data_IF_722218174600
#
_entry.id   IF_722218174600
#
_cell.length_a   1.000
_cell.length_b   1.000
_cell.length_c   1.000
_cell.angle_alpha   90.00
_cell.angle_beta   90.00
_cell.angle_gamma   90.00
#
_symmetry.space_group_name_H-M   'P 1'
#
loop_
_entity.id
_entity.type
_entity.pdbx_description
1 polymer ?
#
# COMPACT_ATOMS: atom_id res chain seq x y z
N UNK A 1 -13.52 -20.71 1.93
CA UNK A 1 -12.49 -21.07 1.46
C UNK A 1 -12.58 -20.08 -0.22
N UNK A 2 -13.89 -20.12 -0.93
CA UNK A 2 -13.73 -19.45 -2.11
C UNK A 2 -13.78 -17.35 -1.79
N UNK A 3 -13.41 -16.92 -0.62
CA UNK A 3 -13.16 -15.53 0.06
C UNK A 3 -11.85 -15.41 -0.46
N UNK A 4 -11.15 -16.29 -0.25
CA UNK A 4 -9.67 -16.12 -0.65
C UNK A 4 -8.89 -15.26 -1.41
N UNK A 5 -8.35 -14.42 -1.83
CA UNK A 5 -7.98 -13.73 -2.89
C UNK A 5 -7.54 -14.57 -4.13
N UNK A 6 -7.46 -14.45 -4.72
CA UNK A 6 -7.46 -15.56 -6.29
C UNK A 6 -7.69 -16.59 -6.24
N UNK A 7 -8.37 -17.34 -5.43
CA UNK A 7 -9.23 -18.60 -5.49
C UNK A 7 -9.92 -18.84 -6.56
N UNK A 8 -11.14 -17.49 -6.90
CA UNK A 8 -11.44 -17.76 -7.81
C UNK A 8 -11.23 -18.11 -9.37
N UNK A 9 -9.22 -17.37 -9.35
CA UNK A 9 -8.98 -18.05 -10.72
C UNK A 9 -8.35 -19.38 -10.61
N UNK A 10 -7.62 -19.61 -10.14
CA UNK A 10 -7.32 -21.31 -9.67
C UNK A 10 -8.35 -22.07 -9.18
N UNK A 11 -9.14 -21.99 -8.45
CA UNK A 11 -10.44 -22.81 -7.98
C UNK A 11 -9.83 -24.13 -7.17
N UNK A 12 -8.58 -24.07 -6.66
CA UNK A 12 -7.98 -24.76 -5.70
C UNK A 12 -7.47 -26.22 -6.87
N UNK A 13 -7.14 -26.25 -7.67
CA UNK A 13 -7.43 -26.98 -8.67
C UNK A 13 -5.50 -26.77 -9.08
N UNK A 14 -4.70 -27.92 -9.08
CA UNK A 14 -3.70 -28.67 -9.30
C UNK A 14 -3.62 -28.59 -11.21
N UNK A 15 -2.44 -28.02 -11.70
CA UNK A 15 -2.44 -28.86 -12.79
C UNK A 15 -1.81 -30.12 -12.81
N UNK A 16 -1.94 -30.86 -13.58
CA UNK A 16 -1.21 -32.15 -13.90
C UNK A 16 0.61 -32.04 -14.04
N UNK A 17 1.33 -33.04 -13.11
CA UNK A 17 2.29 -32.93 -12.91
C UNK A 17 3.36 -33.58 -14.16
N UNK A 18 4.34 -32.96 -14.23
CA UNK A 18 5.46 -33.29 -15.24
C UNK A 18 6.58 -34.27 -14.79
N UNK A 19 7.09 -34.86 -15.70
CA UNK A 19 7.81 -35.92 -15.89
C UNK A 19 9.40 -35.61 -16.02
N UNK A 20 10.17 -36.16 -15.06
CA UNK A 20 11.62 -35.61 -14.87
C UNK A 20 12.42 -35.53 -16.35
N UNK A 21 11.67 -36.21 -17.36
CA UNK A 21 12.47 -35.60 -18.32
C UNK A 21 11.99 -34.07 -19.36
N UNK A 22 10.80 -33.83 -18.72
CA UNK A 22 10.23 -32.54 -18.86
C UNK A 22 11.32 -31.41 -18.07
N UNK A 23 11.87 -32.30 -16.95
CA UNK A 23 12.18 -30.57 -15.91
C UNK A 23 13.56 -31.02 -16.69
N UNK A 24 14.60 -32.16 -17.15
CA UNK A 24 15.17 -31.77 -17.72
C UNK A 24 15.85 -31.46 -19.07
N UNK A 25 14.74 -31.47 -19.75
CA UNK A 25 14.51 -30.84 -21.11
C UNK A 25 14.59 -29.09 -20.87
N UNK A 26 13.66 -28.65 -20.01
CA UNK A 26 13.89 -27.36 -19.58
C UNK A 26 15.09 -26.41 -19.07
N UNK A 27 15.70 -27.49 -17.76
CA UNK A 27 16.49 -27.54 -17.53
C UNK A 27 17.69 -27.16 -18.45
N UNK A 28 17.95 -28.01 -19.63
CA UNK A 28 18.69 -28.05 -20.89
C UNK A 28 18.42 -26.93 -21.55
N UNK A 29 17.47 -26.99 -21.81
CA UNK A 29 17.18 -25.86 -22.61
C UNK A 29 17.58 -23.93 -22.60
N UNK A 30 17.44 -23.70 -20.94
CA UNK A 30 17.70 -22.64 -20.49
C UNK A 30 18.67 -22.31 -20.04
N UNK A 31 19.01 -23.38 -20.06
CA UNK A 31 21.23 -23.68 -18.82
C UNK A 31 20.66 -23.31 -17.84
N UNK A 32 19.56 -23.05 -16.75
CA UNK A 32 19.01 -23.34 -15.58
C UNK A 32 19.23 -24.50 -14.26
N UNK A 33 19.52 -24.17 -13.29
CA UNK A 33 19.41 -25.68 -12.32
C UNK A 33 18.14 -25.53 -11.51
N UNK A 34 17.16 -25.59 -11.36
CA UNK A 34 15.48 -25.57 -10.64
C UNK A 34 16.04 -26.48 -9.25
N UNK A 35 15.66 -25.09 -8.54
CA UNK A 35 16.17 -25.93 -7.17
C UNK A 35 15.28 -27.27 -6.79
N UNK A 36 15.77 -28.48 -5.85
CA UNK A 36 15.05 -29.35 -5.80
C UNK A 36 13.63 -29.46 -5.05
N UNK A 37 13.79 -28.50 -4.47
CA UNK A 37 11.73 -28.04 -3.87
C UNK A 37 10.80 -28.00 -4.80
N UNK A 38 11.42 -27.42 -5.89
CA UNK A 38 10.57 -26.42 -6.88
C UNK A 38 10.36 -28.11 -7.88
N UNK A 39 11.46 -28.63 -8.25
CA UNK A 39 11.46 -29.95 -9.07
C UNK A 39 10.63 -31.25 -8.56
N UNK A 40 10.62 -31.42 -7.21
CA UNK A 40 10.27 -31.96 -6.43
C UNK A 40 8.05 -31.40 -6.55
N UNK A 41 7.64 -30.73 -6.27
CA UNK A 41 6.61 -30.23 -6.50
C UNK A 41 6.12 -30.00 -7.87
N UNK A 42 6.78 -29.88 -8.86
CA UNK A 42 5.81 -30.16 -10.18
C UNK A 42 6.13 -31.48 -10.82
N UNK A 43 6.58 -32.27 -9.89
CA UNK A 43 6.72 -33.97 -10.53
C UNK A 43 5.69 -34.95 -9.92
N UNK A 44 5.76 -33.91 -8.20
CA UNK A 44 4.82 -35.14 -7.16
C UNK A 44 3.81 -34.93 -6.73
N UNK A 45 3.34 -33.14 -7.51
CA UNK A 45 2.55 -32.69 -6.62
C UNK A 45 1.55 -31.61 -7.74
N UNK A 46 2.08 -30.97 -8.56
CA UNK A 46 1.44 -30.35 -9.94
C UNK A 46 2.23 -29.09 -10.83
N UNK A 47 1.96 -29.59 -11.88
CA UNK A 47 2.64 -28.54 -12.87
C UNK A 47 2.44 -26.89 -12.40
N UNK A 48 1.86 -26.49 -11.34
CA UNK A 48 1.37 -24.95 -10.80
C UNK A 48 0.22 -25.49 -10.77
N UNK A 49 -0.67 -24.15 -10.56
CA UNK A 49 -2.25 -23.93 -11.01
C UNK A 49 -2.20 -23.77 -9.16
N UNK A 50 -3.65 -24.09 -8.18
CA UNK A 50 -3.15 -23.58 -6.80
C UNK A 50 -1.52 -22.93 -6.43
N UNK A 51 -2.24 -21.76 -5.76
CA UNK A 51 -1.12 -21.36 -5.08
C UNK A 51 -1.35 -20.10 -4.71
N UNK A 52 -0.48 -19.42 -3.75
CA UNK A 52 -0.60 -18.03 -3.13
C UNK A 52 -1.21 -16.76 -4.33
N UNK A 53 -1.76 -16.03 -4.02
CA UNK A 53 -2.29 -14.77 -5.09
C UNK A 53 -3.37 -15.44 -6.34
N UNK A 54 -3.03 -15.34 -7.67
CA UNK A 54 -3.26 -15.75 -8.52
C UNK A 54 -2.70 -17.38 -9.03
N UNK A 55 -2.09 -17.75 -8.05
CA UNK A 55 -1.92 -19.09 -8.36
C UNK A 55 -0.12 -18.93 -9.11
N UNK A 56 0.05 -20.84 -9.14
CA UNK A 56 1.57 -20.94 -10.31
C UNK A 56 1.38 -20.97 -11.44
N UNK A 57 2.36 -20.70 -12.43
CA UNK A 57 2.53 -20.74 -13.67
C UNK A 57 3.09 -22.28 -14.12
N UNK A 58 3.03 -22.84 -14.98
CA UNK A 58 3.22 -24.19 -15.21
C UNK A 58 4.43 -24.09 -15.98
N UNK A 59 5.67 -25.05 -16.22
CA UNK A 59 6.64 -24.85 -16.13
C UNK A 59 6.91 -24.64 -17.32
N UNK A 60 6.27 -24.85 -18.64
CA UNK A 60 6.25 -24.40 -19.86
C UNK A 60 6.00 -23.03 -20.13
N UNK A 61 5.33 -21.98 -19.31
CA UNK A 61 5.20 -20.95 -19.26
C UNK A 61 5.73 -20.08 -18.55
N UNK A 62 7.43 -20.60 -17.81
CA UNK A 62 7.91 -19.77 -17.07
C UNK A 62 8.72 -18.94 -17.94
N UNK A 63 9.24 -19.23 -19.10
CA UNK A 63 9.70 -18.81 -20.35
C UNK A 63 9.13 -17.41 -20.78
N UNK A 64 8.02 -17.96 -21.10
CA UNK A 64 6.67 -16.58 -21.68
C UNK A 64 6.98 -15.13 -20.35
N UNK A 65 6.70 -15.61 -19.22
CA UNK A 65 6.86 -14.50 -18.21
C UNK A 65 8.02 -14.26 -17.64
N UNK A 66 8.99 -14.91 -17.55
CA UNK A 66 10.40 -14.54 -17.22
C UNK A 66 10.77 -14.34 -18.55
N UNK A 67 10.65 -12.99 -19.13
CA UNK A 67 10.41 -12.50 -20.83
C UNK A 67 12.23 -12.28 -21.02
N UNK A 68 12.89 -11.71 -19.80
CA UNK A 68 14.39 -11.89 -20.79
C UNK A 68 15.00 -13.75 -20.47
N UNK A 69 14.19 -14.71 -20.20
CA UNK A 69 14.66 -16.11 -19.96
C UNK A 69 14.90 -16.61 -21.57
N UNK A 70 14.40 -16.09 -22.24
CA UNK A 70 14.41 -16.31 -23.91
C UNK A 70 15.02 -15.20 -24.94
N UNK A 71 15.77 -14.62 -24.20
CA UNK A 71 16.36 -12.93 -24.53
C UNK A 71 17.69 -13.02 -24.73
N UNK A 72 18.17 -14.12 -23.74
CA UNK A 72 19.75 -13.92 -23.42
C UNK A 72 20.32 -15.15 -23.91
N UNK A 73 21.40 -14.58 -24.39
CA UNK A 73 22.86 -15.69 -24.65
C UNK A 73 23.12 -16.15 -23.37
N UNK A 74 23.22 -17.84 -23.94
CA UNK A 74 23.24 -18.65 -22.96
C UNK A 74 24.49 -18.53 -22.10
N UNK A 75 26.01 -18.25 -22.48
CA UNK A 75 27.13 -17.19 -22.01
C UNK A 75 26.60 -16.29 -20.71
N UNK A 76 25.33 -14.91 -21.15
CA UNK A 76 24.63 -14.58 -19.44
C UNK A 76 24.18 -15.23 -18.87
N UNK A 77 23.41 -16.16 -18.97
CA UNK A 77 22.63 -17.05 -17.78
C UNK A 77 23.45 -17.44 -16.73
N UNK A 78 24.74 -18.33 -17.00
CA UNK A 78 25.76 -18.47 -16.25
C UNK A 78 26.71 -17.63 -15.88
N UNK A 79 27.06 -16.62 -16.59
CA UNK A 79 28.36 -16.18 -16.60
C UNK A 79 27.83 -14.88 -15.49
N UNK A 80 26.55 -14.32 -15.64
CA UNK A 80 25.95 -13.18 -14.27
C UNK A 80 26.03 -14.04 -13.28
N UNK A 81 26.01 -13.14 -12.21
CA UNK A 81 25.97 -13.33 -10.60
C UNK A 81 24.86 -13.59 -10.73
N UNK A 82 23.97 -13.89 -9.69
CA UNK A 82 22.44 -13.30 -9.14
C UNK A 82 22.42 -11.66 -8.69
N UNK A 83 21.43 -10.99 -10.00
CA UNK A 83 21.72 -9.74 -8.93
C UNK A 83 20.86 -9.44 -7.60
N UNK A 84 19.55 -10.08 -7.73
CA UNK A 84 19.50 -10.06 -5.88
C UNK A 84 20.07 -11.15 -4.81
N UNK A 85 20.39 -9.89 -4.01
CA UNK A 85 20.96 -10.99 -3.13
C UNK A 85 20.76 -10.47 -1.74
N UNK A 86 21.09 -11.27 -0.38
CA UNK A 86 20.53 -11.07 0.96
C UNK A 86 21.24 -9.81 1.56
N UNK A 87 22.16 -9.78 1.01
CA UNK A 87 23.20 -8.58 1.18
C UNK A 87 22.81 -7.40 0.38
N UNK A 88 22.04 -7.17 -0.86
CA UNK A 88 21.58 -5.60 -1.45
C UNK A 88 21.39 -4.58 -0.57
N UNK A 89 21.31 -3.55 -0.43
CA UNK A 89 20.92 -2.41 0.34
C UNK A 89 19.80 -1.77 -0.70
N UNK A 90 19.10 -0.83 -0.06
CA UNK A 90 18.36 -0.23 -0.73
C UNK A 90 18.91 0.89 -1.89
N UNK A 91 20.27 1.40 -1.72
CA UNK A 91 21.23 2.09 -1.72
C UNK A 91 21.13 1.28 -3.53
N UNK A 92 22.06 0.22 -3.37
CA UNK A 92 22.37 -0.65 -4.40
C UNK A 92 21.37 -1.16 -5.42
N UNK A 93 19.71 -1.24 -4.83
CA UNK A 93 18.82 -0.87 -5.93
C UNK A 93 18.57 0.05 -6.51
N UNK A 94 18.26 1.17 -5.57
CA UNK A 94 17.94 2.75 -6.36
C UNK A 94 19.20 2.87 -7.03
N UNK A 95 20.50 2.64 -6.98
CA UNK A 95 21.50 2.74 -8.35
C UNK A 95 21.60 2.11 -9.34
N UNK A 96 21.00 0.71 -8.92
CA UNK A 96 20.43 -0.04 -10.54
C UNK A 96 19.60 0.77 -11.24
N UNK A 97 18.30 1.49 -10.64
CA UNK A 97 17.25 1.46 -11.32
C UNK A 97 17.77 3.25 -12.20
N UNK A 98 18.30 3.96 -11.07
CA UNK A 98 18.85 4.74 -11.85
C UNK A 98 19.96 4.93 -13.36
N UNK A 99 20.81 3.66 -13.41
CA UNK A 99 21.35 3.43 -14.57
C UNK A 99 20.25 3.24 -15.89
N UNK A 100 18.93 3.01 -15.89
CA UNK A 100 17.92 2.70 -17.09
C UNK A 100 17.44 3.93 -17.31
N UNK A 101 17.92 4.87 -17.59
CA UNK A 101 17.49 6.27 -17.98
C UNK A 101 17.44 5.99 -19.59
N UNK A 102 17.60 4.80 -20.64
CA UNK A 102 17.43 5.14 -21.75
C UNK A 102 17.04 3.74 -22.03
N UNK A 103 16.58 3.20 -23.59
CA UNK A 103 16.30 1.98 -23.94
C UNK A 103 17.26 0.94 -23.77
N UNK A 104 18.68 1.29 -24.23
CA UNK A 104 19.91 0.12 -24.40
C UNK A 104 20.41 0.18 -22.88
N UNK A 105 20.63 1.18 -21.93
CA UNK A 105 20.72 0.97 -20.51
C UNK A 105 19.47 0.22 -19.59
N UNK A 106 18.47 0.32 -20.22
CA UNK A 106 17.02 -0.61 -19.30
C UNK A 106 17.86 -1.69 -19.63
N UNK A 107 17.73 -2.28 -20.84
CA UNK A 107 17.80 -3.35 -21.64
C UNK A 107 19.09 -4.47 -20.52
N UNK A 108 20.17 -3.44 -20.75
CA UNK A 108 21.56 -3.96 -20.01
C UNK A 108 21.04 -4.45 -18.71
N UNK A 109 20.51 -3.06 -17.82
CA UNK A 109 20.14 -3.23 -16.16
C UNK A 109 18.79 -4.61 -16.02
N UNK A 110 18.24 -4.57 -16.82
CA UNK A 110 17.44 -5.65 -17.07
C UNK A 110 18.07 -7.10 -17.07
N UNK A 111 18.79 -7.03 -17.60
CA UNK A 111 19.93 -8.23 -18.11
C UNK A 111 20.38 -8.66 -16.89
N UNK A 112 20.74 -7.72 -15.76
CA UNK A 112 21.29 -8.04 -14.72
C UNK A 112 20.59 -8.55 -13.81
N UNK A 113 19.52 -7.66 -13.84
CA UNK A 113 18.14 -7.95 -12.51
C UNK A 113 17.84 -9.07 -12.62
N UNK A 114 17.23 -9.52 -13.62
CA UNK A 114 16.50 -10.66 -13.70
C UNK A 114 17.66 -12.40 -14.11
N UNK A 115 18.97 -11.65 -13.90
CA UNK A 115 20.14 -12.76 -13.65
C UNK A 115 19.81 -13.80 -12.75
N UNK A 116 19.52 -14.80 -12.59
CA UNK A 116 18.97 -16.15 -11.43
C UNK A 116 17.35 -16.10 -10.49
N UNK A 117 16.95 -15.37 -11.55
CA UNK A 117 15.53 -15.30 -10.93
C UNK A 117 14.41 -16.95 -12.04
N UNK A 118 13.17 -16.74 -11.45
CA UNK A 118 12.12 -17.47 -12.42
C UNK A 118 10.95 -16.38 -11.87
N UNK A 119 10.21 -16.21 -13.07
CA UNK A 119 8.46 -15.52 -12.62
C UNK A 119 7.93 -17.20 -12.58
N UNK A 120 7.44 -17.65 -11.11
CA UNK A 120 6.87 -18.52 -10.99
C UNK A 120 5.02 -18.12 -11.02
N UNK A 121 4.25 -16.81 -10.60
CA UNK A 121 3.04 -16.53 -10.59
C UNK A 121 2.96 -15.19 -10.61
N UNK A 122 1.80 -14.79 -10.59
CA UNK A 122 1.44 -12.92 -10.28
C UNK A 122 0.93 -13.01 -9.16
N UNK A 123 1.07 -11.63 -8.54
CA UNK A 123 0.26 -11.23 -7.13
C UNK A 123 -1.15 -10.19 -7.86
N UNK A 124 -0.68 -9.92 -9.14
CA UNK A 124 -1.80 -8.71 -10.03
C UNK A 124 -1.02 -7.51 -9.96
N UNK A 125 -1.23 -6.53 -10.70
CA UNK A 125 -0.75 -5.44 -11.18
C UNK A 125 0.45 -5.60 -11.49
N UNK A 126 1.43 -4.87 -11.19
CA UNK A 126 2.95 -5.31 -11.69
C UNK A 126 3.97 -6.15 -10.42
N UNK A 127 3.16 -6.29 -9.46
CA UNK A 127 4.14 -7.82 -8.61
C UNK A 127 3.95 -9.15 -9.10
N UNK A 128 5.14 -9.53 -8.99
CA UNK A 128 5.42 -11.23 -9.06
C UNK A 128 5.91 -11.62 -8.06
N UNK A 129 5.67 -13.01 -8.13
CA UNK A 129 6.33 -14.00 -7.45
C UNK A 129 7.47 -14.73 -7.84
N UNK A 130 9.00 -14.67 -7.61
CA UNK A 130 9.99 -14.57 -7.88
C UNK A 130 10.69 -16.35 -7.56
N UNK A 131 10.56 -17.23 -7.94
CA UNK A 131 11.98 -18.55 -7.43
C UNK A 131 13.08 -17.77 -7.77
N UNK A 132 14.14 -17.82 -6.99
CA UNK A 132 15.67 -18.08 -7.10
C UNK A 132 16.27 -19.43 -7.80
N UNK A 133 16.83 -19.33 -8.34
CA UNK A 133 17.26 -20.59 -8.96
C UNK A 133 18.89 -20.27 -8.74
N UNK A 134 19.78 -19.48 -8.67
CA UNK A 134 20.78 -19.12 -8.40
C UNK A 134 21.54 -18.23 -7.06
N UNK A 135 22.28 -17.77 -6.66
CA UNK A 135 22.62 -17.31 -5.94
C UNK A 135 22.50 -16.92 -3.97
N UNK A 136 23.08 -16.00 -3.49
CA UNK A 136 22.38 -16.38 -1.80
C UNK A 136 21.41 -16.77 -1.49
N UNK A 137 20.39 -16.66 -2.53
CA UNK A 137 18.64 -16.68 -1.66
C UNK A 137 18.27 -17.82 -2.59
N UNK A 138 19.02 -18.78 -3.51
CA UNK A 138 18.62 -20.31 -4.20
C UNK A 138 17.18 -21.10 -3.67
N UNK A 139 16.56 -21.23 -3.70
CA UNK A 139 15.34 -22.12 -3.69
C UNK A 139 14.46 -21.44 -3.62
N UNK A 140 14.16 -20.12 -2.81
CA UNK A 140 13.69 -19.36 -1.95
C UNK A 140 12.73 -18.20 -2.72
N UNK A 141 11.83 -17.55 -2.45
CA UNK A 141 10.68 -16.78 -2.94
C UNK A 141 11.19 -15.25 -2.42
N UNK A 142 11.24 -14.43 -4.21
CA UNK A 142 11.05 -13.13 -3.49
C UNK A 142 10.21 -12.46 -3.98
N UNK A 143 9.34 -11.12 -4.02
CA UNK A 143 8.33 -10.61 -4.57
C UNK A 143 9.00 -9.48 -5.09
N UNK A 144 8.81 -8.59 -6.14
CA UNK A 144 9.33 -7.52 -7.01
C UNK A 144 8.33 -7.00 -7.37
N UNK A 145 8.06 -5.50 -7.16
CA UNK A 145 7.68 -4.58 -8.26
C UNK A 145 8.27 -4.22 -9.76
N UNK A 146 7.74 -4.23 -10.74
CA UNK A 146 7.89 -3.82 -11.85
C UNK A 146 7.79 -2.67 -12.28
N UNK A 147 7.67 -1.83 -11.65
CA UNK A 147 7.42 -0.36 -11.56
C UNK A 147 9.24 0.20 -11.16
N UNK A 148 9.45 -0.97 -10.49
CA UNK A 148 11.32 -0.39 -10.61
C UNK A 148 11.77 0.47 -10.25
N UNK A 149 10.67 1.03 -9.68
CA UNK A 149 11.04 2.48 -8.18
C UNK A 149 12.32 1.89 -7.55
N UNK A 150 13.25 3.33 -7.96
CA UNK A 150 14.09 3.39 -6.73
C UNK A 150 14.02 3.21 -5.55
N UNK A 151 13.27 3.64 -4.70
CA UNK A 151 12.50 3.31 -2.72
C UNK A 151 12.56 2.18 -2.98
N UNK A 152 11.93 1.04 -3.86
CA UNK A 152 11.14 0.15 -3.21
C UNK A 152 12.13 -1.88 -3.98
N UNK A 153 13.09 -1.87 -3.49
CA UNK A 153 13.76 -3.01 -3.87
C UNK A 153 13.09 -4.36 -3.69
N UNK A 154 13.45 -5.34 -3.94
CA UNK A 154 12.65 -6.55 -3.89
C UNK A 154 12.54 -6.86 -2.71
N UNK A 155 11.26 -7.95 -2.22
CA UNK A 155 11.36 -8.55 -1.01
C UNK A 155 11.46 -10.28 -0.81
N UNK A 156 12.51 -9.60 0.11
CA UNK A 156 12.85 -11.36 0.56
C UNK A 156 11.83 -11.99 1.44
N UNK A 157 11.47 -13.16 1.53
CA UNK A 157 10.46 -14.03 1.99
C UNK A 157 10.77 -14.31 3.06
N UNK A 158 12.39 -14.54 2.42
CA UNK A 158 13.04 -15.86 3.58
C UNK A 158 12.94 -17.20 3.47
N UNK A 159 11.74 -17.63 2.88
CA UNK A 159 11.27 -18.71 2.45
C UNK A 159 11.19 -19.45 1.43
N UNK A 160 12.14 -20.87 1.78
CA UNK A 160 11.92 -21.51 0.38
C UNK A 160 10.96 -22.06 0.01
N UNK A 161 10.75 -22.81 -1.36
CA UNK A 161 9.90 -23.11 -2.50
C UNK A 161 8.37 -23.22 -1.45
N UNK A 162 8.77 -24.45 -0.84
CA UNK A 162 7.84 -25.34 -0.09
C UNK A 162 7.54 -24.41 1.27
N UNK A 163 8.46 -24.37 1.86
CA UNK A 163 7.77 -23.59 2.95
C UNK A 163 6.75 -22.57 2.91
N UNK A 164 6.94 -21.56 1.65
CA UNK A 164 6.22 -20.58 1.38
C UNK A 164 5.05 -21.15 0.79
N UNK A 165 4.68 -22.11 0.08
CA UNK A 165 3.93 -23.24 -0.49
C UNK A 165 2.85 -23.72 0.54
N UNK A 166 3.59 -24.60 1.33
CA UNK A 166 2.67 -24.97 2.41
C UNK A 166 2.17 -24.17 3.36
N UNK A 167 3.34 -23.40 3.78
CA UNK A 167 2.43 -22.37 5.17
C UNK A 167 0.88 -21.86 4.72
N UNK A 168 0.95 -21.25 3.29
CA UNK A 168 -0.29 -20.21 2.42
C UNK A 168 -1.48 -20.80 2.70
N UNK A 169 -1.35 -22.68 2.62
CA UNK A 169 -2.55 -23.16 2.84
C UNK A 169 -2.90 -23.92 4.19
N UNK A 170 -1.20 -23.79 5.12
CA UNK A 170 -1.63 -23.55 6.75
C UNK A 170 -2.36 -22.27 7.51
N UNK A 171 -2.29 -21.23 6.30
CA UNK A 171 -2.78 -19.88 7.20
C UNK A 171 -4.07 -19.94 6.71
N UNK A 172 -4.59 -20.26 5.81
CA UNK A 172 -6.31 -20.48 4.92
C UNK A 172 -6.59 -21.80 5.86
N UNK A 173 -6.12 -22.80 6.58
CA UNK A 173 -7.01 -23.83 6.91
C UNK A 173 -6.90 -23.41 8.61
N UNK A 174 -5.81 -22.41 9.24
CA UNK A 174 -6.11 -21.50 10.47
C UNK A 174 -6.83 -20.64 10.21
N UNK A 175 -7.65 -19.87 9.42
CA UNK A 175 -8.54 -18.84 9.00
C UNK A 175 -7.90 -17.90 9.27
N UNK A 176 -6.67 -17.19 9.00
CA UNK A 176 -6.29 -15.95 9.19
C UNK A 176 -5.94 -15.68 7.49
N UNK A 177 -5.74 -14.59 7.77
CA UNK A 177 -5.57 -13.59 6.41
C UNK A 177 -4.45 -13.32 5.69
N UNK A 178 -5.07 -13.98 4.27
CA UNK A 178 -3.70 -13.75 3.25
C UNK A 178 -3.24 -13.14 2.29
N UNK A 179 -4.28 -11.79 2.61
CA UNK A 179 -4.34 -11.13 1.54
C UNK A 179 -2.68 -10.11 1.20
N UNK A 180 -1.80 -10.11 2.43
CA UNK A 180 -0.24 -9.83 2.19
C UNK A 180 0.11 -11.01 2.84
N UNK A 181 0.45 -11.96 2.07
CA UNK A 181 1.07 -12.79 2.24
C UNK A 181 2.33 -13.33 2.62
N UNK A 182 3.07 -13.24 2.95
CA UNK A 182 4.93 -13.27 2.84
C UNK A 182 5.41 -12.40 2.91
N UNK A 183 4.49 -11.33 3.21
CA UNK A 183 4.89 -9.71 3.68
C UNK A 183 5.40 -9.63 4.99
N UNK A 184 4.51 -10.29 5.85
CA UNK A 184 4.42 -10.50 7.24
C UNK A 184 4.38 -11.73 7.92
N UNK A 185 5.08 -11.68 9.00
CA UNK A 185 5.72 -12.85 9.82
C UNK A 185 4.64 -13.88 9.63
N UNK A 186 5.07 -15.04 10.01
CA UNK A 186 3.80 -16.07 10.11
C UNK A 186 4.69 -16.85 10.90
N UNK A 187 5.00 -16.37 11.91
CA UNK A 187 5.20 -16.51 13.49
C UNK A 187 3.68 -16.50 14.34
N UNK A 188 4.08 -17.35 15.45
CA UNK A 188 2.57 -17.98 16.00
C UNK A 188 2.40 -16.46 16.93
N UNK A 189 1.55 -16.08 17.67
CA UNK A 189 0.61 -15.53 18.62
C UNK A 189 1.65 -15.03 19.37
N UNK A 190 2.37 -16.18 20.05
CA UNK A 190 3.35 -16.69 20.98
C UNK A 190 4.63 -16.00 21.09
N UNK A 191 4.92 -16.38 19.68
CA UNK A 191 6.09 -16.30 19.13
C UNK A 191 6.63 -14.95 18.89
N UNK A 192 5.42 -14.18 17.95
CA UNK A 192 5.71 -12.66 18.21
C UNK A 192 5.47 -11.99 19.47
N UNK A 193 4.95 -12.29 20.18
CA UNK A 193 5.14 -11.84 21.28
C UNK A 193 6.59 -11.99 22.26
N UNK A 194 6.73 -12.87 22.27
CA UNK A 194 7.75 -13.09 22.88
C UNK A 194 9.34 -12.82 22.39
N UNK A 195 9.30 -12.65 20.72
CA UNK A 195 10.61 -11.89 19.91
C UNK A 195 9.98 -10.23 20.43
N UNK A 196 8.85 -9.62 20.78
CA UNK A 196 8.72 -8.31 20.79
C UNK A 196 10.04 -7.56 21.59
N UNK A 197 10.28 -8.32 22.73
CA UNK A 197 11.57 -7.52 23.86
C UNK A 197 12.31 -8.24 23.33
N UNK A 198 12.68 -8.81 22.58
CA UNK A 198 14.34 -9.44 22.17
C UNK A 198 14.58 -8.63 21.07
N UNK A 199 13.95 -7.93 20.61
CA UNK A 199 14.63 -6.92 19.42
C UNK A 199 14.97 -5.29 19.86
N UNK A 200 15.75 -4.78 19.20
CA UNK A 200 16.60 -3.66 19.47
C UNK A 200 15.81 -2.50 18.81
N UNK A 201 15.28 -2.35 17.39
CA UNK A 201 15.27 -1.43 16.93
C UNK A 201 13.26 -1.20 16.81
N UNK A 202 12.64 -0.06 17.06
CA UNK A 202 11.45 0.23 16.56
C UNK A 202 10.65 -0.42 15.63
N UNK A 203 11.45 -0.30 14.42
CA UNK A 203 11.14 -0.85 13.06
C UNK A 203 11.26 -2.36 13.37
N UNK A 204 12.07 -3.67 13.28
CA UNK A 204 11.70 -4.78 13.96
C UNK A 204 10.58 -4.61 14.78
N UNK A 205 10.52 -4.28 15.71
CA UNK A 205 8.57 -4.29 16.59
C UNK A 205 7.83 -3.92 15.62
N UNK A 206 7.93 -2.82 15.06
CA UNK A 206 6.44 -2.67 14.25
C UNK A 206 6.25 -3.50 13.42
N UNK A 207 7.38 -4.82 13.00
CA UNK A 207 7.82 -5.46 12.05
C UNK A 207 6.69 -7.36 12.50
N UNK A 208 6.97 -6.55 13.73
CA UNK A 208 6.39 -7.85 14.99
C UNK A 208 4.90 -7.53 15.14
N UNK A 209 4.99 -6.46 15.34
CA UNK A 209 3.27 -5.60 15.29
C UNK A 209 2.41 -5.65 14.23
N UNK A 210 3.16 -5.88 13.04
CA UNK A 210 2.52 -6.19 11.94
C UNK A 210 1.92 -7.60 11.24
N UNK A 211 3.11 -8.61 12.08
CA UNK A 211 2.34 -10.17 12.28
C UNK A 211 1.11 -10.13 12.35
N UNK A 212 0.45 -9.18 13.72
CA UNK A 212 -0.71 -9.56 14.51
C UNK A 212 -2.02 -9.42 13.37
N UNK A 213 -1.62 -8.88 12.73
CA UNK A 213 -3.11 -8.42 11.27
C UNK A 213 -3.15 -9.85 10.22
N UNK A 214 -2.30 -10.69 10.63
CA UNK A 214 -2.55 -11.67 9.72
C UNK A 214 -3.69 -12.51 10.69
N UNK A 215 -4.05 -12.24 11.66
CA UNK A 215 -4.94 -12.90 12.57
C UNK A 215 -6.31 -12.19 12.37
N UNK A 216 -7.60 -13.19 12.45
CA UNK A 216 -8.94 -12.83 12.33
C UNK A 216 -9.16 -12.58 14.06
N UNK A 217 -8.74 -13.57 14.80
CA UNK A 217 -8.93 -13.76 16.23
C UNK A 217 -7.37 -14.04 16.70
N UNK A 218 -7.47 -13.55 18.13
CA UNK A 218 -6.57 -13.79 18.87
C UNK A 218 -6.56 -13.99 20.29
N UNK A 219 -5.43 -14.99 21.12
CA UNK A 219 -5.69 -15.37 22.17
C UNK A 219 -5.81 -14.26 23.27
N UNK A 220 -6.07 -14.41 24.42
CA UNK A 220 -6.67 -13.28 25.51
C UNK A 220 -5.12 -12.81 25.99
N UNK A 221 -4.43 -13.90 26.06
CA UNK A 221 -2.76 -13.67 26.14
C UNK A 221 -2.22 -12.58 25.93
N UNK A 222 -2.41 -12.56 24.09
CA UNK A 222 -2.45 -11.41 23.01
C UNK A 222 -2.86 -10.11 23.15
N UNK A 223 -4.42 -10.19 23.43
CA UNK A 223 -4.98 -8.92 24.33
C UNK A 223 -4.00 -8.40 25.36
N UNK A 224 -3.91 -9.17 26.44
CA UNK A 224 -3.00 -8.27 27.35
C UNK A 224 -1.89 -7.87 27.13
N UNK A 225 -0.92 -8.60 26.51
CA UNK A 225 0.24 -8.11 25.93
C UNK A 225 0.36 -6.73 24.86
N UNK A 226 -0.76 -6.76 23.86
CA UNK A 226 -1.30 -5.31 23.02
C UNK A 226 -1.40 -4.34 23.70
N UNK A 227 -1.85 -4.53 25.55
CA UNK A 227 -2.57 -3.53 26.32
C UNK A 227 -1.36 -3.36 27.50
N UNK A 228 -0.42 -4.09 27.67
CA UNK A 228 0.59 -4.03 28.32
C UNK A 228 1.59 -3.28 27.55
N UNK A 229 1.61 -3.03 26.30
CA UNK A 229 3.33 -2.50 25.74
C UNK A 229 3.22 -1.21 26.04
N UNK A 230 4.53 -0.18 26.06
CA UNK A 230 4.75 0.68 26.41
C UNK A 230 5.72 1.57 25.61
N UNK A 231 4.80 2.12 24.36
CA UNK A 231 6.40 2.05 22.84
C UNK A 231 5.02 3.48 22.46
N UNK A 232 5.67 4.53 23.05
CA UNK A 232 4.79 5.94 22.26
C UNK A 232 5.02 6.08 20.60
N UNK A 233 6.02 5.28 20.24
CA UNK A 233 6.08 5.15 18.48
C UNK A 233 5.23 4.34 18.20
N UNK A 234 4.79 3.25 18.23
CA UNK A 234 4.02 2.41 18.46
C UNK A 234 2.49 2.26 18.97
N UNK A 235 2.19 3.59 19.78
CA UNK A 235 1.15 3.83 20.35
C UNK A 235 0.07 3.60 19.37
N UNK A 236 0.04 4.15 18.03
CA UNK A 236 -1.16 3.95 16.70
C UNK A 236 -1.11 2.37 16.65
N UNK A 237 0.12 2.19 16.15
CA UNK A 237 0.14 0.86 15.54
C UNK A 237 -0.69 -0.41 17.18
N UNK A 238 -0.37 -0.23 17.79
CA UNK A 238 -1.13 -1.06 18.85
C UNK A 238 -2.32 -0.63 18.91
N UNK A 239 -2.85 0.74 19.28
CA UNK A 239 -4.21 1.03 19.47
C UNK A 239 -4.97 0.47 17.83
N UNK A 240 -4.71 0.32 16.94
CA UNK A 240 -5.21 -0.17 15.47
C UNK A 240 -5.96 -1.86 15.99
N UNK A 241 -4.32 -2.46 16.20
CA UNK A 241 -4.61 -4.09 16.77
C UNK A 241 -5.82 -3.81 18.10
N UNK A 242 -5.15 -3.24 18.71
CA UNK A 242 -6.81 -3.43 19.76
C UNK A 242 -7.72 -2.97 19.14
N UNK A 243 -8.38 -2.09 18.05
CA UNK A 243 -9.59 -1.67 17.75
C UNK A 243 -10.24 -3.01 16.62
N UNK A 244 -9.40 -3.76 16.45
CA UNK A 244 -9.45 -5.24 15.49
C UNK A 244 -9.63 -6.19 16.72
N UNK A 245 -9.26 -6.73 17.86
CA UNK A 245 -9.33 -7.87 18.82
C UNK A 245 -9.78 -7.43 19.84
N UNK A 246 -10.01 -6.34 20.56
CA UNK A 246 -10.70 -5.54 21.47
C UNK A 246 -11.24 -4.40 21.40
N UNK A 247 -12.31 -3.96 21.45
CA UNK A 247 -12.30 -2.62 20.91
C UNK A 247 -12.78 -1.90 22.47
N UNK A 248 -13.12 -2.48 23.34
CA UNK A 248 -13.48 -1.96 24.76
C UNK A 248 -11.95 -1.46 25.28
N UNK A 249 -10.78 -2.18 24.91
CA UNK A 249 -9.60 -1.75 25.34
C UNK A 249 -8.93 -0.99 24.34
N UNK A 250 -9.18 -1.40 22.85
CA UNK A 250 -8.97 -0.13 22.13
C UNK A 250 -9.33 1.34 22.05
N UNK A 251 -10.65 1.36 22.34
CA UNK A 251 -11.32 2.80 23.10
C UNK A 251 -10.28 3.64 24.23
N UNK A 252 -10.30 2.60 25.24
CA UNK A 252 -9.66 2.88 26.68
C UNK A 252 -8.40 3.46 26.28
N UNK A 253 -7.63 2.27 25.38
CA UNK A 253 -6.40 3.31 25.30
C UNK A 253 -6.16 4.34 24.21
N UNK A 254 -6.92 4.25 23.15
CA UNK A 254 -7.38 5.52 22.02
C UNK A 254 -8.01 7.32 23.31
N UNK A 255 -8.87 6.72 24.32
CA UNK A 255 -8.92 7.65 24.78
C UNK A 255 -8.03 8.77 25.67
N UNK A 256 -6.85 7.73 26.03
CA UNK A 256 -5.77 8.48 26.71
C UNK A 256 -4.74 8.42 25.73
N UNK A 257 -4.68 8.41 24.61
CA UNK A 257 -3.65 8.85 23.91
C UNK A 257 -4.39 10.31 23.20
N UNK A 258 -5.59 10.53 23.38
CA UNK A 258 -6.53 11.74 22.67
C UNK A 258 -6.44 12.89 23.95
N UNK A 259 -6.16 12.51 25.26
CA UNK A 259 -6.76 13.43 25.96
C UNK A 259 -5.10 13.75 26.24
N UNK A 260 -4.20 13.46 25.61
CA UNK A 260 -2.99 14.25 25.76
C UNK A 260 -1.63 13.51 26.00
N UNK A 261 -1.62 12.15 26.16
CA UNK A 261 -0.45 11.53 26.39
C UNK A 261 0.10 11.26 25.29
N UNK A 262 -0.49 10.98 23.83
CA UNK A 262 -0.05 11.25 22.49
C UNK A 262 -1.10 11.48 21.31
N UNK A 263 -0.99 12.99 21.37
CA UNK A 263 -2.39 13.08 20.59
C UNK A 263 -2.07 12.90 19.06
N UNK A 264 -0.59 12.46 18.76
CA UNK A 264 -0.32 12.36 17.15
C UNK A 264 -0.34 10.91 16.87
N UNK A 265 -0.78 9.54 17.99
CA UNK A 265 -0.66 8.22 17.85
C UNK A 265 -2.38 7.91 18.12
N UNK A 266 -3.48 9.20 18.67
CA UNK A 266 -4.55 9.09 18.14
C UNK A 266 -4.72 9.41 16.84
N UNK A 267 -3.86 10.29 16.19
CA UNK A 267 -4.51 10.31 14.68
C UNK A 267 -4.09 9.56 14.08
N UNK A 268 -2.88 9.15 13.94
CA UNK A 268 -2.24 7.61 13.41
C UNK A 268 -3.29 6.63 13.37
N UNK A 269 -3.89 6.30 14.48
CA UNK A 269 -4.57 4.97 14.34
C UNK A 269 -6.61 5.53 14.06
N UNK A 270 -7.04 6.65 14.43
CA UNK A 270 -8.12 6.99 14.11
C UNK A 270 -9.15 6.94 12.89
N UNK A 271 -8.51 6.49 11.69
CA UNK A 271 -8.96 6.24 10.58
C UNK A 271 -9.47 4.59 10.79
N UNK A 272 -9.00 3.84 11.90
CA UNK A 272 -9.05 2.51 12.10
C UNK A 272 -9.91 1.89 12.97
N UNK A 273 -10.71 2.91 13.47
CA UNK A 273 -11.47 2.86 14.59
C UNK A 273 -12.77 2.17 13.19
N UNK A 274 -13.84 1.28 14.15
CA UNK A 274 -14.97 1.34 13.43
C UNK A 274 -16.37 2.86 13.58
N UNK A 275 -16.70 2.99 12.09
CA UNK A 275 -16.94 4.05 11.31
C UNK A 275 -18.36 4.33 12.59
N UNK A 276 -19.00 3.87 12.89
CA UNK A 276 -19.72 4.64 14.18
C UNK A 276 -19.44 5.05 14.78
N UNK A 277 -18.38 4.41 15.34
CA UNK A 277 -17.71 5.98 16.67
C UNK A 277 -16.97 7.04 16.20
N UNK A 278 -16.71 6.87 14.80
CA UNK A 278 -16.12 8.34 14.37
C UNK A 278 -16.21 9.91 14.84
N UNK A 279 -17.94 9.88 14.96
CA UNK A 279 -18.64 11.18 15.15
C UNK A 279 -18.43 11.46 16.50
N UNK A 280 -18.57 10.80 17.58
CA UNK A 280 -18.11 10.64 18.80
C UNK A 280 -16.64 11.46 19.14
N UNK A 281 -15.92 11.78 18.45
CA UNK A 281 -14.22 12.29 18.53
C UNK A 281 -14.35 13.37 17.72
N UNK A 282 -14.95 13.40 16.35
CA UNK A 282 -15.29 15.02 15.70
C UNK A 282 -14.59 15.77 15.97
N UNK A 283 -15.23 16.54 17.53
CA UNK A 283 -15.42 17.63 18.09
C UNK A 283 -13.70 17.95 18.23
N UNK A 284 -12.97 17.03 19.40
CA UNK A 284 -11.96 16.40 20.08
C UNK A 284 -10.60 17.02 18.87
N UNK A 285 -10.97 15.79 17.80
CA UNK A 285 -9.86 15.61 16.74
C UNK A 285 -10.38 17.08 15.74
N UNK A 286 -11.12 17.65 15.65
CA UNK A 286 -11.19 19.21 15.16
C UNK A 286 -10.51 20.37 15.79
N UNK A 287 -9.99 19.93 17.18
CA UNK A 287 -9.65 20.31 18.21
C UNK A 287 -7.89 20.78 17.81
N UNK A 288 -7.34 19.02 17.24
CA UNK A 288 -5.95 18.92 17.16
C UNK A 288 -5.37 20.20 15.64
N UNK A 289 -6.07 20.63 14.79
CA UNK A 289 -5.79 21.03 13.55
C UNK A 289 -4.76 22.11 13.75
N UNK A 290 -5.05 22.84 15.11
CA UNK A 290 -3.44 23.85 15.41
C UNK A 290 -2.89 23.30 16.69
N UNK A 291 -2.63 21.79 16.72
CA UNK A 291 -1.78 21.34 17.42
C UNK A 291 -0.47 21.34 17.36
N UNK A 292 0.80 22.02 17.49
CA UNK A 292 1.73 21.45 16.71
C UNK A 292 2.32 19.88 16.88
N UNK A 293 2.09 19.26 17.81
CA UNK A 293 2.49 17.45 18.27
C UNK A 293 1.99 17.46 16.75
N UNK A 294 0.51 17.25 16.03
CA UNK A 294 -0.01 16.60 15.18
C UNK A 294 0.72 17.30 13.92
N UNK A 295 2.21 16.96 13.56
CA UNK A 295 2.66 16.94 12.41
C UNK A 295 1.69 16.35 10.70
N UNK A 296 1.42 14.96 10.87
CA UNK A 296 0.63 14.41 10.13
C UNK A 296 -1.08 15.06 10.03
N UNK A 297 -1.03 16.65 9.43
CA UNK A 297 -2.44 17.05 8.99
C UNK A 297 -3.40 16.28 7.89
N UNK A 298 -2.95 16.09 7.21
CA UNK A 298 -3.68 14.77 6.39
C UNK A 298 -4.31 13.93 6.87
N UNK A 299 -3.82 13.27 8.01
CA UNK A 299 -4.70 11.86 8.40
C UNK A 299 -5.69 12.47 9.02
N UNK A 300 -5.60 13.79 9.90
CA UNK A 300 -6.52 14.26 10.87
C UNK A 300 -7.43 14.74 10.04
N UNK A 301 -7.41 15.29 8.68
CA UNK A 301 -8.59 15.82 7.57
C UNK A 301 -9.11 14.74 7.11
N UNK A 302 -8.39 13.91 7.02
CA UNK A 302 -9.27 12.62 6.07
C UNK A 302 -10.14 11.80 7.01
N UNK A 303 -9.49 11.71 8.67
CA UNK A 303 -10.69 11.14 9.64
C UNK A 303 -11.57 12.27 9.65
N UNK A 304 -11.50 13.76 9.58
CA UNK A 304 -12.64 14.52 9.79
C UNK A 304 -13.57 14.55 8.40
N UNK A 305 -13.29 14.30 7.11
CA UNK A 305 -14.04 14.06 5.81
C UNK A 305 -14.67 12.19 6.59
N UNK A 306 -14.44 11.56 7.25
CA UNK A 306 -15.08 10.29 7.35
C UNK A 306 -16.12 10.73 7.94
N UNK A 307 -16.03 11.11 9.00
CA UNK A 307 -17.04 11.83 9.94
C UNK A 307 -18.83 12.33 9.20
N UNK A 308 -19.45 11.84 9.95
CA UNK A 308 -20.87 12.37 9.28
C UNK A 308 -21.58 13.58 10.00
N UNK A 309 -21.00 13.90 10.89
CA UNK A 309 -21.52 15.23 11.79
C UNK A 309 -20.32 16.30 11.55
N UNK A 310 -18.90 16.20 10.19
CA UNK A 310 -18.07 17.37 9.48
C UNK A 310 -19.16 18.11 9.26
N UNK A 311 -18.15 19.77 9.35
CA UNK A 311 -18.60 20.94 9.20
C UNK A 311 -17.46 21.49 8.68
N UNK A 312 -17.75 22.30 7.48
CA UNK A 312 -16.82 23.46 7.26
C UNK A 312 -16.24 24.77 7.80
N UNK A 313 -17.63 24.74 9.06
CA UNK A 313 -17.02 25.83 9.69
C UNK A 313 -16.07 25.17 10.77
N UNK A 314 -15.81 24.07 11.04
CA UNK A 314 -14.69 23.69 11.73
C UNK A 314 -13.31 23.44 11.09
N UNK A 315 -13.31 23.53 10.09
CA UNK A 315 -11.86 23.76 8.67
C UNK A 315 -11.24 24.85 8.36
N UNK A 316 -12.37 25.80 8.49
CA UNK A 316 -12.65 27.06 7.88
C UNK A 316 -11.31 28.17 8.22
N UNK A 317 -10.85 28.39 9.10
CA UNK A 317 -9.60 28.79 9.97
C UNK A 317 -7.87 28.42 9.37
N UNK A 318 -8.18 27.23 9.34
CA UNK A 318 -7.32 26.21 8.83
C UNK A 318 -7.21 25.97 7.50
N UNK A 319 -7.81 25.86 6.92
CA UNK A 319 -7.32 26.41 5.27
C UNK A 319 -6.88 27.78 4.96
N UNK A 320 -7.58 29.16 5.93
CA UNK A 320 -7.32 29.89 5.10
C UNK A 320 -6.41 30.78 5.27
N UNK A 321 -5.35 30.10 6.83
CA UNK A 321 -4.43 30.35 7.07
C UNK A 321 -3.10 30.39 6.28
N UNK A 322 -2.54 30.98 6.22
CA UNK A 322 -0.81 30.90 4.93
C UNK A 322 -0.08 30.46 5.70
N UNK A 323 -0.09 30.64 7.16
CA UNK A 323 1.28 29.48 7.89
C UNK A 323 1.49 27.70 7.87
N UNK A 324 0.03 27.52 7.33
CA UNK A 324 -0.42 26.56 7.30
C UNK A 324 0.53 25.53 5.89
N UNK A 325 1.13 24.56 5.83
CA UNK A 325 1.10 23.66 4.70
C UNK A 325 0.19 23.86 3.34
N UNK A 326 0.43 24.26 2.15
CA UNK A 326 -0.56 24.12 0.89
C UNK A 326 -1.31 23.01 0.98
N UNK A 327 -0.19 21.85 1.20
CA UNK A 327 -1.25 20.36 0.96
C UNK A 327 -2.11 19.84 2.10
N UNK A 328 -2.14 19.78 3.43
CA UNK A 328 -3.03 20.23 4.44
C UNK A 328 -4.10 21.44 4.08
N UNK A 329 -3.77 22.18 3.72
CA UNK A 329 -4.87 23.68 3.41
C UNK A 329 -5.88 23.11 2.27
N UNK A 330 -4.95 22.81 1.39
CA UNK A 330 -5.67 21.68 -0.16
C UNK A 330 -6.68 21.05 0.33
N UNK A 331 -6.36 19.61 1.36
CA UNK A 331 -7.07 18.99 1.80
C UNK A 331 -8.16 19.24 2.36
N UNK A 332 -7.81 20.23 3.55
CA UNK A 332 -9.09 21.19 4.36
C UNK A 332 -10.51 21.36 3.81
N UNK A 333 -9.59 22.43 2.49
CA UNK A 333 -10.86 23.20 1.04
C UNK A 333 -11.45 21.73 1.07
N UNK A 334 -11.42 20.64 0.14
CA UNK A 334 -11.47 19.78 -0.34
C UNK A 334 -12.58 19.20 1.00
N UNK A 335 -12.81 19.19 1.96
CA UNK A 335 -13.16 18.21 3.10
C UNK A 335 -14.35 19.35 3.21
N UNK A 336 -14.14 20.45 3.44
CA UNK A 336 -14.54 21.27 3.11
C UNK A 336 -16.15 21.24 2.08
N UNK A 337 -15.68 21.14 0.61
CA UNK A 337 -16.13 20.78 -0.34
C UNK A 337 -17.35 19.56 -0.17
N UNK A 338 -17.25 19.07 0.83
CA UNK A 338 -18.02 17.73 1.35
C UNK A 338 -19.06 17.80 2.40
N UNK A 339 -18.96 18.80 2.78
CA UNK A 339 -19.55 19.38 4.32
C UNK A 339 -21.43 20.14 3.99
N UNK A 340 -22.20 19.65 4.75
CA UNK A 340 -23.31 20.42 4.38
C UNK A 340 -23.39 21.68 4.20
N UNK A 341 -22.48 22.31 5.36
CA UNK A 341 -22.62 24.04 5.98
C UNK A 341 -21.90 24.81 4.73
N UNK A 342 -21.08 23.85 3.46
CA UNK A 342 -19.99 25.11 2.86
C UNK A 342 -20.60 26.13 1.98
N UNK A 343 -22.13 26.09 1.79
CA UNK A 343 -22.01 27.35 1.28
C UNK A 343 -21.85 28.53 1.89
N UNK A 344 -22.12 28.23 3.59
CA UNK A 344 -22.14 29.28 4.04
C UNK A 344 -20.50 30.39 3.99
N UNK A 345 -19.26 29.41 4.20
CA UNK A 345 -17.78 30.13 3.28
C UNK A 345 -17.51 30.30 1.99
N UNK A 346 -18.90 30.61 1.02
CA UNK A 346 -18.60 31.16 0.14
C UNK A 346 -17.46 32.13 -0.32
N UNK A 347 -17.69 33.49 0.66
CA UNK A 347 -16.27 34.30 0.80
C UNK A 347 -15.00 33.90 0.51
N UNK A 348 -14.89 32.74 1.32
CA UNK A 348 -13.40 32.10 1.63
C UNK A 348 -12.92 30.90 0.45
N UNK A 349 -14.29 30.86 -0.29
CA UNK A 349 -13.93 29.58 -1.82
C UNK A 349 -13.89 30.66 -2.61
N UNK A 350 -14.00 31.70 -2.78
CA UNK A 350 -13.87 33.27 -3.38
C UNK A 350 -12.59 33.71 -3.87
N UNK A 351 -12.01 33.72 -2.49
CA UNK A 351 -10.41 34.10 -2.14
C UNK A 351 -9.68 33.34 -2.29
N UNK A 352 -9.61 31.86 -1.72
CA UNK A 352 -9.29 30.68 -2.37
C UNK A 352 -8.78 30.79 -3.88
N UNK A 353 -10.19 30.86 -4.91
CA UNK A 353 -10.00 30.86 -6.18
C UNK A 353 -9.36 32.09 -6.89
N UNK A 354 -9.26 33.10 -6.19
CA UNK A 354 -8.09 34.14 -6.69
C UNK A 354 -7.43 34.20 -6.24
N UNK A 355 -6.31 33.51 -5.38
CA UNK A 355 -5.38 33.54 -4.72
C UNK A 355 -4.29 33.31 -5.51
N UNK A 356 -3.28 33.48 -5.06
CA UNK A 356 -1.85 32.88 -5.65
C UNK A 356 -1.64 31.54 -6.00
N UNK A 357 -2.12 30.51 -5.53
CA UNK A 357 -1.74 28.85 -5.69
C UNK A 357 -3.12 28.36 -6.51
N UNK A 358 -2.26 27.66 -7.81
CA UNK A 358 -2.67 26.70 -8.34
C UNK A 358 -3.62 25.83 -7.98
N UNK A 359 -3.06 24.94 -6.63
CA UNK A 359 -3.68 23.50 -6.27
C UNK A 359 -4.96 24.27 -5.28
N UNK A 360 -5.31 25.30 -4.57
CA UNK A 360 -6.30 25.68 -3.76
C UNK A 360 -7.22 26.59 -4.54
N UNK A 361 -6.68 27.14 -5.81
CA UNK A 361 -7.74 27.85 -6.31
C UNK A 361 -8.51 26.66 -7.46
N UNK A 362 -8.15 25.46 -7.70
CA UNK A 362 -8.62 24.35 -8.43
C UNK A 362 -10.04 23.74 -7.57
N UNK A 363 -9.07 23.09 -6.28
CA UNK A 363 -9.81 22.65 -5.54
C UNK A 363 -10.94 23.48 -4.58
N UNK A 364 -11.01 25.27 -3.94
CA UNK A 364 -11.69 25.65 -4.23
C UNK A 364 -12.72 25.60 -5.13
N UNK A 365 -12.70 26.00 -6.99
CA UNK A 365 -13.60 25.72 -7.66
C UNK A 365 -14.30 24.65 -7.34
N UNK A 366 -13.54 23.19 -7.71
CA UNK A 366 -14.74 22.24 -7.46
C UNK A 366 -14.81 21.67 -6.38
N UNK A 367 -14.80 22.46 -5.30
CA UNK A 367 -15.64 22.41 -3.99
C UNK A 367 -16.74 22.98 -4.30
N UNK A 368 -17.19 23.90 -4.84
CA UNK A 368 -18.46 24.52 -5.26
C UNK A 368 -18.89 24.88 -6.86
N UNK A 369 -18.54 24.49 -7.73
CA UNK A 369 -18.47 24.28 -9.07
C UNK A 369 -20.09 23.43 -9.49
N UNK A 370 -20.53 22.46 -8.49
CA UNK A 370 -21.69 21.65 -8.91
C UNK A 370 -23.34 22.41 -8.38
N UNK A 371 -22.97 23.53 -7.57
CA UNK A 371 -23.88 23.88 -6.75
C UNK A 371 -24.17 25.24 -7.31
N UNK A 372 -25.48 25.42 -7.93
CA UNK A 372 -26.16 26.76 -8.92
C UNK A 372 -26.05 27.90 -7.98
N UNK A 373 -25.16 28.66 -7.77
CA UNK A 373 -24.93 30.06 -7.09
C UNK A 373 -24.39 31.10 -7.59
N UNK A 374 -25.74 32.00 -7.83
CA UNK A 374 -24.96 33.03 -9.37
C UNK A 374 -24.03 34.31 -8.64
N UNK A 375 -23.60 34.47 -7.32
CA UNK A 375 -22.67 34.99 -6.41
C UNK A 375 -21.38 35.01 -6.82
N UNK A 376 -20.98 33.35 -7.66
CA UNK A 376 -19.65 33.04 -8.18
C UNK A 376 -19.86 33.43 -9.34
N UNK A 377 -20.43 34.05 -10.13
CA UNK A 377 -19.99 34.06 -11.58
C UNK A 377 -19.02 35.19 -12.03
N UNK A 378 -19.31 35.89 -11.24
CA UNK A 378 -17.96 37.13 -11.50
C UNK A 378 -16.55 36.63 -11.08
N UNK A 379 -16.55 35.69 -10.13
CA UNK A 379 -15.27 34.86 -10.07
C UNK A 379 -14.93 33.71 -10.77
N UNK A 380 -15.88 32.85 -11.28
CA UNK A 380 -16.12 31.97 -12.68
C UNK A 380 -15.57 32.61 -13.93
N UNK A 381 -15.72 34.00 -14.14
CA UNK A 381 -15.95 34.83 -15.11
C UNK A 381 -14.28 35.63 -15.35
N UNK A 382 -13.77 35.93 -14.10
CA UNK A 382 -12.33 36.17 -13.24
C UNK A 382 -11.32 34.95 -14.06
N UNK A 383 -11.98 33.63 -13.22
CA UNK A 383 -10.87 32.80 -13.63
C UNK A 383 -10.88 32.32 -15.12
N UNK A 384 -12.05 32.20 -15.68
CA UNK A 384 -12.41 31.98 -16.69
C UNK A 384 -11.07 32.87 -17.93
N UNK A 385 -10.96 34.16 -17.90
CA UNK A 385 -9.58 34.71 -18.30
C UNK A 385 -8.30 34.34 -18.16
N UNK A 386 -8.34 34.47 -16.25
CA UNK A 386 -7.06 34.34 -15.77
C UNK A 386 -6.50 33.10 -16.25
N UNK A 387 -7.04 31.73 -16.26
CA UNK A 387 -6.71 30.64 -16.61
C UNK A 387 -7.14 29.54 -18.17
N UNK A 388 -7.30 30.83 -19.30
CA UNK A 388 -7.78 30.29 -20.63
C UNK A 388 -6.68 29.30 -21.51
N UNK A 389 -5.66 29.05 -20.90
CA UNK A 389 -4.98 28.35 -21.38
C UNK A 389 -4.81 27.07 -20.68
N UNK A 390 -5.36 27.26 -19.72
CA UNK A 390 -5.08 25.65 -18.80
C UNK A 390 -6.59 24.70 -18.87
N UNK A 391 -6.06 23.18 -19.40
CA UNK A 391 -7.46 23.09 -20.05
C UNK A 391 -8.24 22.58 -18.45
N UNK A 392 -7.22 22.17 -18.02
CA UNK A 392 -7.61 21.71 -16.55
C UNK A 392 -8.95 22.61 -16.07
N UNK A 393 -8.56 23.57 -15.45
CA UNK A 393 -8.92 24.63 -15.15
C UNK A 393 -10.26 24.77 -15.83
N UNK A 394 -10.62 24.85 -17.13
CA UNK A 394 -11.15 25.49 -17.81
C UNK A 394 -12.49 24.18 -18.56
N UNK A 395 -12.22 23.07 -17.90
CA UNK A 395 -12.78 21.99 -17.99
C UNK A 395 -13.97 22.21 -16.84
N UNK A 396 -12.92 22.24 -15.50
CA UNK A 396 -13.76 22.59 -14.50
C UNK A 396 -14.81 23.62 -14.26
N UNK A 397 -14.16 24.78 -14.30
CA UNK A 397 -15.39 25.99 -15.22
C UNK A 397 -16.18 25.44 -16.18
N UNK A 398 -15.84 24.83 -17.16
CA UNK A 398 -17.39 25.05 -18.37
C UNK A 398 -18.18 23.78 -17.26
N UNK A 399 -17.89 22.91 -16.25
CA UNK A 399 -18.78 22.87 -15.27
C UNK A 399 -19.51 23.74 -14.40
N UNK A 400 -19.06 24.58 -14.04
CA UNK A 400 -19.37 25.97 -13.24
C UNK A 400 -20.28 26.22 -13.73
N UNK A 401 -19.83 26.52 -14.77
CA UNK A 401 -20.73 27.86 -15.77
C UNK A 401 -22.59 27.24 -16.31
N UNK A 402 -22.31 25.54 -16.71
CA UNK A 402 -23.67 24.83 -17.15
C UNK A 402 -24.19 24.83 -15.76
N UNK A 403 -23.90 24.66 -14.37
CA UNK A 403 -24.72 24.84 -13.38
C UNK A 403 -25.22 26.45 -12.97
N UNK A 404 -25.12 27.30 -13.37
CA UNK A 404 -25.64 28.49 -13.56
C UNK A 404 -26.37 28.96 -15.02
N UNK A 405 -26.46 27.60 -15.73
CA UNK A 405 -27.41 27.86 -16.61
C UNK A 405 -26.80 28.52 -18.16
N UNK A 406 -25.33 28.81 -17.73
CA UNK A 406 -24.84 29.56 -19.20
C UNK A 406 -23.70 28.64 -19.83
N UNK A 407 -23.96 28.49 -21.10
CA UNK A 407 -23.21 27.09 -22.27
C UNK A 407 -21.61 28.08 -22.52
N UNK A 408 -20.71 27.71 -22.16
CA UNK A 408 -19.55 28.06 -22.76
C UNK A 408 -18.64 26.50 -23.13
N UNK A 409 -18.07 27.21 -24.11
CA UNK A 409 -17.06 25.70 -25.15
C UNK A 409 -15.49 26.30 -24.81
#
# INVERSE_FOLDING_TARGET
MRSVFGAQKHQYRLNPVVSREEVERFEARYNVKLPPEYVFFITQVGNGGAGPYYGLYPLEKLAVYTEYLERYAKEDMLGLPAFIDRQMTREDWAAAMERAEDDTAYDKVMREVCAGLLVIGTQGCTYDNLLMWKGSEQGKIVYIDWNLEPEYGPFLTGMSFLDWYERFFQEIIAGNNVTSYGYRSLKSEEELAALYPAVETSEERRQILMGFFRFNRVEPGTVEFLTGLRDPELDGLRTELLFRFDPARGFQVFEELLGGRNPAAAVDCARRMPDENKDRYYSQMAGLLGSPEVREKSRLLFFLHDCGCRRAKDLADFAADPENDEESRKTAVYVMGCCPDRMDFLPLFKALMRGDSYWLAHTALQAVAKTPCMELLETYEWMWETYKEDKVMRSNLVIAFKNLGINRE
#
